data_IF_523610866861
#
_entry.id   IF_523610866861
#
_cell.length_a   1.000
_cell.length_b   1.000
_cell.length_c   1.000
_cell.angle_alpha   90.00
_cell.angle_beta   90.00
_cell.angle_gamma   90.00
#
_symmetry.space_group_name_H-M   'P 1'
#
loop_
_entity.id
_entity.type
_entity.pdbx_description
1 polymer ?
#
# COMPACT_ATOMS: atom_id res chain seq x y z
N UNK A 1 -18.38 -23.68 -36.43
CA UNK A 1 -18.52 -22.07 -36.57
C UNK A 1 -17.67 -21.53 -35.47
N UNK A 2 -16.90 -21.34 -36.05
CA UNK A 2 -15.84 -20.60 -35.20
C UNK A 2 -15.77 -19.03 -34.97
N UNK A 3 -15.94 -18.74 -33.53
CA UNK A 3 -15.52 -17.48 -33.22
C UNK A 3 -14.43 -17.21 -32.27
N UNK A 4 -13.20 -16.92 -32.90
CA UNK A 4 -12.00 -16.80 -32.24
C UNK A 4 -12.09 -14.79 -31.98
N UNK A 5 -12.04 -14.75 -30.38
CA UNK A 5 -12.73 -13.44 -29.79
C UNK A 5 -10.65 -12.81 -30.22
N UNK A 6 -10.52 -12.04 -30.24
CA UNK A 6 -8.99 -11.41 -30.52
C UNK A 6 -9.22 -10.69 -29.35
N UNK A 7 -7.48 -10.50 -28.74
CA UNK A 7 -7.32 -10.00 -27.75
C UNK A 7 -6.40 -8.89 -28.62
N UNK A 8 -6.88 -7.22 -27.85
CA UNK A 8 -6.00 -6.44 -28.27
C UNK A 8 -5.21 -6.33 -26.90
N UNK A 9 -4.11 -5.94 -27.17
CA UNK A 9 -2.88 -5.75 -26.29
C UNK A 9 -2.68 -4.45 -26.73
N UNK A 10 -3.16 -3.34 -26.16
CA UNK A 10 -2.28 -2.01 -25.81
C UNK A 10 -1.21 -2.02 -24.78
N UNK A 11 -0.02 -1.98 -25.18
CA UNK A 11 0.98 -1.65 -24.14
C UNK A 11 1.23 -0.32 -24.84
N UNK A 12 1.06 0.45 -24.29
CA UNK A 12 1.87 1.79 -24.55
C UNK A 12 2.70 2.48 -23.34
N UNK A 13 4.14 1.81 -23.44
CA UNK A 13 5.33 2.01 -23.20
C UNK A 13 5.69 3.83 -23.26
N UNK A 14 5.62 5.09 -22.64
CA UNK A 14 5.50 6.26 -23.47
C UNK A 14 6.99 6.07 -22.78
N UNK A 15 8.29 5.85 -23.49
CA UNK A 15 9.45 6.33 -23.56
C UNK A 15 9.88 7.41 -24.61
N UNK A 16 9.62 8.37 -23.38
CA UNK A 16 10.01 9.80 -23.82
C UNK A 16 11.14 9.98 -24.25
N UNK A 17 12.01 10.00 -24.92
CA UNK A 17 13.41 10.14 -25.09
C UNK A 17 12.59 11.35 -26.40
N UNK A 18 12.63 12.51 -26.14
CA UNK A 18 13.15 13.13 -27.00
C UNK A 18 14.53 13.44 -27.38
N UNK A 19 15.02 13.12 -28.73
CA UNK A 19 16.28 13.68 -28.76
C UNK A 19 16.60 14.75 -29.74
N UNK A 20 16.43 16.41 -29.39
CA UNK A 20 16.37 17.63 -30.12
C UNK A 20 17.57 17.62 -30.76
N UNK A 21 17.95 16.69 -32.24
CA UNK A 21 18.77 17.41 -33.09
C UNK A 21 18.29 18.84 -33.71
N UNK A 22 19.56 19.68 -32.72
CA UNK A 22 19.49 21.18 -33.12
C UNK A 22 20.81 21.64 -34.13
N UNK A 23 20.43 21.94 -35.57
CA UNK A 23 22.11 22.08 -36.06
C UNK A 23 22.74 23.50 -36.10
N UNK A 24 23.83 23.19 -35.87
CA UNK A 24 24.60 24.28 -35.98
C UNK A 24 24.05 26.05 -35.86
N UNK A 25 25.13 26.80 -34.84
CA UNK A 25 25.26 27.94 -34.87
C UNK A 25 26.24 28.14 -33.27
N UNK A 26 27.23 29.18 -33.76
CA UNK A 26 28.32 29.46 -32.68
C UNK A 26 27.69 30.27 -31.75
N UNK A 27 27.16 29.75 -30.06
CA UNK A 27 27.43 31.02 -29.57
C UNK A 27 28.23 30.51 -28.15
N UNK A 28 28.44 31.76 -27.84
CA UNK A 28 29.44 32.03 -26.45
C UNK A 28 29.22 31.05 -25.29
N UNK A 29 30.31 30.62 -24.71
CA UNK A 29 30.80 29.59 -23.39
C UNK A 29 29.97 31.04 -22.59
N UNK A 30 29.06 30.92 -21.77
CA UNK A 30 28.24 31.80 -20.82
C UNK A 30 27.69 30.41 -19.73
N UNK A 31 28.43 30.55 -18.84
CA UNK A 31 28.40 29.93 -17.21
C UNK A 31 28.05 28.27 -16.98
N UNK A 32 28.88 27.45 -16.18
CA UNK A 32 27.92 26.46 -16.03
C UNK A 32 26.68 26.32 -15.29
N UNK A 33 25.97 26.54 -16.13
CA UNK A 33 24.63 26.15 -16.15
C UNK A 33 24.55 24.58 -15.33
N UNK A 34 24.61 24.20 -14.47
CA UNK A 34 24.33 22.30 -13.95
C UNK A 34 22.99 22.73 -14.92
N UNK A 35 22.46 21.23 -15.68
CA UNK A 35 21.27 21.13 -16.40
C UNK A 35 20.39 21.10 -15.16
N UNK A 36 19.63 21.76 -14.60
CA UNK A 36 18.32 21.42 -13.78
C UNK A 36 17.52 20.46 -14.48
N UNK A 37 17.01 19.20 -14.36
CA UNK A 37 16.22 18.78 -14.88
C UNK A 37 14.71 19.34 -14.54
N UNK A 38 14.46 19.69 -15.90
CA UNK A 38 12.98 20.30 -16.06
C UNK A 38 12.10 20.14 -15.37
N UNK A 39 10.87 20.06 -14.72
CA UNK A 39 9.74 19.69 -13.88
C UNK A 39 8.52 19.01 -15.31
N UNK A 40 7.93 18.52 -15.08
CA UNK A 40 7.27 17.79 -15.42
C UNK A 40 5.25 18.33 -15.30
N UNK A 41 4.70 19.05 -16.44
CA UNK A 41 3.11 19.15 -16.35
C UNK A 41 2.41 18.32 -15.77
N UNK A 42 1.30 18.92 -14.12
CA UNK A 42 0.46 17.41 -13.93
C UNK A 42 -0.70 16.93 -15.02
N UNK A 43 -1.06 15.79 -15.18
CA UNK A 43 -2.52 15.42 -16.01
C UNK A 43 -3.41 16.11 -15.31
N UNK A 44 -4.22 16.71 -16.36
CA UNK A 44 -5.85 16.95 -15.81
C UNK A 44 -6.22 15.84 -15.46
N UNK A 45 -7.01 15.91 -14.73
CA UNK A 45 -8.32 15.39 -14.12
C UNK A 45 -9.44 14.77 -15.71
N UNK A 46 -9.53 13.39 -15.65
CA UNK A 46 -10.88 12.72 -16.60
C UNK A 46 -12.00 13.75 -16.35
N UNK A 47 -12.55 14.04 -17.68
CA UNK A 47 -14.07 14.60 -17.87
C UNK A 47 -14.77 13.00 -17.51
N UNK A 48 -14.59 12.01 -17.83
CA UNK A 48 -15.43 11.23 -16.91
C UNK A 48 -14.52 10.20 -16.31
N UNK A 49 -15.05 9.95 -15.04
CA UNK A 49 -14.70 9.02 -14.04
C UNK A 49 -14.94 7.88 -14.25
N UNK A 50 -14.00 7.08 -14.60
CA UNK A 50 -14.61 5.25 -14.67
C UNK A 50 -12.66 4.94 -14.07
N UNK A 51 -13.30 3.78 -13.49
CA UNK A 51 -11.86 2.83 -12.90
C UNK A 51 -10.99 3.00 -13.73
N UNK A 52 -10.70 2.96 -14.96
CA UNK A 52 -9.62 2.06 -16.28
C UNK A 52 -9.14 4.07 -16.18
N UNK A 53 -9.93 5.29 -16.45
CA UNK A 53 -9.61 6.49 -16.69
C UNK A 53 -8.60 7.02 -15.22
N UNK A 54 -9.45 6.81 -13.38
CA UNK A 54 -8.64 7.58 -12.42
C UNK A 54 -7.59 6.60 -12.67
N UNK A 55 -7.61 5.07 -12.39
CA UNK A 55 -6.21 4.44 -12.06
C UNK A 55 -4.65 5.10 -13.06
N UNK A 56 -5.25 5.51 -14.15
CA UNK A 56 -4.21 6.02 -15.19
C UNK A 56 -4.04 7.29 -14.91
N UNK A 57 -4.90 8.12 -14.65
CA UNK A 57 -4.57 9.57 -14.06
C UNK A 57 -3.97 9.86 -12.97
N UNK A 58 -4.16 8.44 -11.90
CA UNK A 58 -3.18 8.41 -10.71
C UNK A 58 -1.98 8.27 -10.73
N UNK A 59 -1.89 7.68 -11.61
CA UNK A 59 -0.42 6.77 -12.01
C UNK A 59 0.65 8.19 -12.73
N UNK A 60 -0.03 8.83 -13.55
CA UNK A 60 0.25 9.97 -14.51
C UNK A 60 0.84 10.70 -13.31
N UNK A 61 -0.50 11.41 -12.49
CA UNK A 61 -0.43 12.35 -11.33
C UNK A 61 0.76 11.91 -10.60
N UNK A 62 0.61 11.17 -9.94
CA UNK A 62 1.96 10.12 -8.96
C UNK A 62 2.97 10.75 -9.51
N UNK A 63 3.74 10.21 -11.14
CA UNK A 63 4.72 10.41 -11.85
C UNK A 63 4.91 11.78 -11.80
N UNK A 64 4.84 12.41 -12.67
CA UNK A 64 4.48 13.55 -12.48
C UNK A 64 5.09 14.89 -11.09
N UNK A 65 4.10 14.27 -9.99
CA UNK A 65 4.63 14.78 -8.62
C UNK A 65 6.03 14.46 -8.31
N UNK A 66 6.22 13.38 -7.98
CA UNK A 66 7.63 12.79 -7.60
C UNK A 66 8.45 12.94 -8.44
N UNK A 67 8.35 13.06 -9.82
CA UNK A 67 9.79 13.70 -11.09
C UNK A 67 10.03 14.87 -10.59
N UNK A 68 8.65 15.94 -10.14
CA UNK A 68 8.94 17.72 -9.64
C UNK A 68 9.59 17.92 -8.33
N UNK A 69 9.27 16.63 -7.09
CA UNK A 69 9.91 16.82 -6.46
C UNK A 69 11.45 16.93 -6.39
N UNK A 70 11.65 16.02 -7.18
CA UNK A 70 13.68 15.30 -7.13
C UNK A 70 13.65 16.36 -7.99
N UNK A 71 13.20 17.22 -9.20
CA UNK A 71 13.78 18.21 -10.30
C UNK A 71 14.05 19.90 -9.10
N UNK A 72 12.97 19.59 -8.37
CA UNK A 72 13.39 20.71 -7.68
C UNK A 72 14.48 20.84 -6.50
N UNK A 73 15.00 19.72 -5.92
CA UNK A 73 15.79 18.88 -4.95
C UNK A 73 17.22 18.72 -5.93
N UNK A 74 16.70 19.64 -7.12
CA UNK A 74 18.59 19.56 -8.12
C UNK A 74 19.01 18.05 -8.86
N UNK A 75 17.86 17.11 -9.12
CA UNK A 75 17.98 15.71 -9.68
C UNK A 75 18.39 16.54 -11.28
N UNK A 76 19.28 15.47 -11.85
CA UNK A 76 20.10 16.09 -13.11
C UNK A 76 19.03 14.90 -14.02
N UNK A 77 18.65 13.76 -13.57
CA UNK A 77 17.69 12.65 -14.33
C UNK A 77 16.83 12.10 -13.45
N UNK A 78 16.03 11.56 -13.55
CA UNK A 78 14.84 10.96 -12.92
C UNK A 78 14.32 9.78 -13.38
N UNK A 79 14.33 8.62 -13.61
CA UNK A 79 13.38 7.45 -14.44
C UNK A 79 12.60 6.39 -13.19
N UNK A 80 11.40 7.12 -13.79
CA UNK A 80 10.12 6.43 -12.79
C UNK A 80 9.25 5.45 -13.40
N UNK A 81 9.17 4.21 -12.60
CA UNK A 81 8.01 3.42 -13.38
C UNK A 81 6.81 3.67 -12.25
N UNK A 82 5.69 4.14 -12.11
CA UNK A 82 4.26 4.45 -11.44
C UNK A 82 3.68 3.27 -12.16
N UNK A 83 3.29 2.69 -10.96
CA UNK A 83 1.52 1.99 -10.86
C UNK A 83 0.58 2.47 -9.77
N UNK A 84 -0.73 2.60 -10.59
CA UNK A 84 -1.62 2.55 -9.50
C UNK A 84 -2.75 1.20 -10.21
N UNK A 85 -3.74 0.94 -8.93
CA UNK A 85 -4.14 -0.26 -8.84
C UNK A 85 -5.81 0.57 -7.93
N UNK A 86 -6.70 0.41 -8.61
CA UNK A 86 -8.06 1.09 -8.27
C UNK A 86 -8.48 -0.50 -7.12
N UNK A 87 -8.87 0.51 -5.64
CA UNK A 87 -8.99 -0.07 -4.37
C UNK A 87 -10.57 -0.85 -4.18
N UNK A 88 -11.63 0.65 -4.62
CA UNK A 88 -13.21 1.04 -4.24
C UNK A 88 -13.56 2.10 -5.00
N UNK A 89 -15.07 1.78 -5.52
CA UNK A 89 -15.36 3.08 -5.21
C UNK A 89 -16.63 3.15 -4.03
N UNK A 90 -17.01 4.89 -3.57
CA UNK A 90 -17.59 5.14 -2.04
C UNK A 90 -18.16 6.30 -2.61
N UNK A 91 -19.20 6.20 -2.00
CA UNK A 91 -19.62 7.96 -1.75
C UNK A 91 -19.20 9.28 -3.01
N UNK A 92 -19.65 8.34 -4.59
CA UNK A 92 -19.07 9.24 -5.54
C UNK A 92 -17.47 9.67 -5.62
N UNK A 93 -16.55 8.87 -4.81
CA UNK A 93 -15.15 8.94 -5.08
C UNK A 93 -14.73 7.61 -5.82
N UNK A 94 -13.96 7.44 -6.56
CA UNK A 94 -12.93 6.68 -6.77
C UNK A 94 -11.12 6.73 -5.90
N UNK A 95 -11.75 5.01 -5.17
CA UNK A 95 -10.11 5.06 -4.89
C UNK A 95 -9.11 4.69 -5.14
N UNK A 96 -8.04 5.23 -5.27
CA UNK A 96 -6.70 3.97 -5.70
C UNK A 96 -5.55 4.47 -4.92
N UNK A 97 -4.89 3.39 -5.08
CA UNK A 97 -3.73 3.07 -4.47
C UNK A 97 -1.93 3.47 -5.58
N UNK A 98 -1.70 4.00 -5.28
CA UNK A 98 -0.70 4.24 -6.24
C UNK A 98 1.27 3.93 -5.44
N UNK A 99 1.80 3.47 -6.30
CA UNK A 99 3.32 3.32 -6.36
C UNK A 99 4.18 3.40 -7.21
N UNK A 100 5.60 3.45 -6.73
CA UNK A 100 6.31 3.83 -7.82
C UNK A 100 7.98 3.53 -7.50
N UNK A 101 8.83 2.97 -8.29
CA UNK A 101 10.34 2.77 -8.10
C UNK A 101 10.56 3.25 -8.81
N UNK A 102 12.02 3.55 -9.25
CA UNK A 102 12.88 4.79 -9.91
C UNK A 102 14.39 4.50 -9.62
N UNK A 103 15.26 5.64 -10.34
CA UNK A 103 16.56 5.78 -10.09
C UNK A 103 15.94 7.07 -10.05
N UNK A 104 16.90 8.06 -9.00
CA UNK A 104 17.29 9.59 -9.38
C UNK A 104 19.11 9.89 -9.39
N UNK A 105 19.28 10.53 -10.57
CA UNK A 105 20.67 11.02 -10.35
C UNK A 105 21.35 12.39 -10.20
N UNK A 106 21.85 12.38 -9.60
CA UNK A 106 22.71 13.82 -9.22
C UNK A 106 24.06 13.72 -9.38
N UNK A 107 24.32 15.35 -9.46
CA UNK A 107 25.95 15.80 -10.01
C UNK A 107 26.16 16.64 -8.68
N UNK A 108 26.98 15.89 -7.84
CA UNK A 108 27.44 16.76 -6.97
C UNK A 108 29.25 17.02 -7.31
N UNK A 109 30.01 18.10 -6.66
CA UNK A 109 31.29 18.05 -7.46
C UNK A 109 32.38 17.45 -8.13
N UNK A 110 31.36 17.40 -9.21
CA UNK A 110 31.86 16.64 -10.11
C UNK A 110 32.04 15.46 -9.89
N UNK A 111 31.45 14.53 -8.71
CA UNK A 111 31.17 13.83 -9.13
C UNK A 111 29.46 12.95 -9.37
N UNK A 112 29.14 11.81 -10.12
CA UNK A 112 27.89 11.68 -10.40
C UNK A 112 27.13 9.98 -9.39
N UNK A 113 25.58 10.69 -8.67
CA UNK A 113 25.59 9.37 -7.91
C UNK A 113 23.88 9.64 -8.54
N UNK A 114 23.47 8.22 -8.17
CA UNK A 114 22.64 7.72 -8.73
C UNK A 114 22.11 6.55 -7.60
N UNK A 115 20.55 7.06 -6.94
CA UNK A 115 19.96 6.56 -5.48
C UNK A 115 19.13 5.94 -6.15
N UNK A 116 18.25 4.69 -5.64
CA UNK A 116 17.29 4.12 -5.76
C UNK A 116 15.77 4.90 -4.97
N UNK A 117 15.06 5.16 -5.93
CA UNK A 117 13.78 5.61 -5.55
C UNK A 117 12.83 4.40 -5.09
N UNK A 118 12.40 3.90 -3.59
CA UNK A 118 11.23 3.31 -3.67
C UNK A 118 10.17 4.21 -3.03
N UNK A 119 9.04 4.30 -3.11
CA UNK A 119 7.70 4.85 -2.69
C UNK A 119 6.83 3.40 -1.63
N UNK A 120 6.59 3.63 -0.09
CA UNK A 120 5.27 3.26 -0.19
C UNK A 120 4.43 3.44 -0.72
N UNK A 121 3.10 2.80 -0.94
CA UNK A 121 1.58 3.15 -1.51
C UNK A 121 1.09 4.33 -0.72
N UNK A 122 0.68 4.95 -1.90
CA UNK A 122 0.19 6.07 -1.11
C UNK A 122 -1.04 6.12 -1.78
N UNK A 123 -2.41 6.23 -0.98
CA UNK A 123 -3.97 6.17 -1.42
C UNK A 123 -4.37 7.65 -1.97
N UNK A 124 -5.32 7.54 -2.81
CA UNK A 124 -5.95 8.47 -3.30
C UNK A 124 -7.29 8.60 -3.60
N UNK A 125 -7.82 9.65 -3.17
CA UNK A 125 -9.49 9.80 -3.89
C UNK A 125 -10.27 10.66 -4.71
N UNK A 126 -10.14 10.42 -5.70
CA UNK A 126 -10.40 11.09 -6.80
C UNK A 126 -12.27 10.85 -6.96
N UNK A 127 -12.71 12.51 -7.14
CA UNK A 127 -14.15 13.21 -7.37
C UNK A 127 -14.23 13.88 -9.32
N UNK A 128 -15.34 14.20 -9.36
CA UNK A 128 -15.47 15.29 -9.91
C UNK A 128 -14.90 16.42 -9.85
N UNK A 129 -15.10 16.78 -8.30
CA UNK A 129 -14.83 18.28 -7.89
C UNK A 129 -13.14 18.34 -7.58
N UNK A 130 -12.62 17.06 -7.04
CA UNK A 130 -11.05 17.36 -6.47
C UNK A 130 -9.79 15.56 -6.50
N UNK A 131 -9.22 16.07 -6.28
CA UNK A 131 -7.92 14.95 -6.27
C UNK A 131 -7.73 15.23 -4.67
N UNK A 132 -7.54 14.16 -3.93
CA UNK A 132 -6.85 13.90 -3.18
C UNK A 132 -5.98 13.59 -2.42
N UNK A 133 -4.63 13.41 -2.07
CA UNK A 133 -3.15 12.44 -2.31
C UNK A 133 -3.56 12.55 -0.51
N UNK A 134 -3.92 11.32 -0.15
CA UNK A 134 -3.73 11.01 1.44
C UNK A 134 -1.84 10.77 1.57
N UNK A 135 -1.80 11.79 2.57
CA UNK A 135 -0.76 11.44 3.69
C UNK A 135 -0.56 10.45 4.48
N UNK A 136 0.23 9.44 3.85
CA UNK A 136 0.44 8.27 5.43
C UNK A 136 0.79 8.50 6.28
N UNK A 137 0.93 8.04 7.12
CA UNK A 137 1.73 7.48 8.61
C UNK A 137 1.36 6.33 9.24
N UNK A 138 2.52 6.04 9.11
CA UNK A 138 3.01 4.08 9.01
C UNK A 138 3.23 4.32 10.47
N UNK A 139 2.18 3.24 11.33
CA UNK A 139 2.37 2.40 12.84
C UNK A 139 2.21 0.89 12.66
N UNK A 140 3.82 0.62 13.76
CA UNK A 140 3.31 -0.72 14.16
C UNK A 140 2.96 -0.77 15.16
N UNK A 141 1.76 -2.14 15.30
CA UNK A 141 1.21 -1.96 16.41
C UNK A 141 1.55 -2.73 17.31
N UNK A 142 1.57 -2.65 18.77
CA UNK A 142 2.02 -3.99 19.84
C UNK A 142 0.33 -4.57 19.73
N UNK A 143 0.65 -6.24 19.53
CA UNK A 143 -0.74 -6.97 19.91
C UNK A 143 -0.71 -7.53 21.04
N UNK A 144 -1.53 -7.36 21.63
CA UNK A 144 -1.77 -8.74 23.04
C UNK A 144 -1.25 -9.91 22.77
N UNK A 145 -0.33 -10.44 23.26
CA UNK A 145 -0.18 -11.98 22.88
C UNK A 145 -1.10 -12.65 23.27
N UNK A 146 -1.80 -13.48 22.02
CA UNK A 146 -2.72 -14.25 22.30
C UNK A 146 -1.55 -15.55 23.79
N UNK A 147 -2.08 -15.79 24.51
CA UNK A 147 -1.95 -16.68 25.53
C UNK A 147 -1.54 -17.88 24.83
N UNK A 148 -0.52 -18.29 24.80
CA UNK A 148 0.07 -19.62 24.33
C UNK A 148 -1.00 -20.86 25.39
N UNK A 149 -2.10 -21.42 25.09
CA UNK A 149 -2.43 -22.26 25.73
C UNK A 149 -1.20 -23.09 26.44
N UNK A 150 -1.44 -22.75 28.28
CA UNK A 150 -0.85 -23.47 28.99
C UNK A 150 -1.40 -25.33 29.36
N UNK A 151 -0.85 -25.95 28.24
CA UNK A 151 -1.11 -27.39 28.46
C UNK A 151 -0.13 -28.15 27.76
N UNK A 152 0.77 -28.85 28.64
CA UNK A 152 0.89 -29.78 29.37
C UNK A 152 1.92 -29.72 29.88
N UNK A 153 2.05 -29.75 31.17
CA UNK A 153 3.16 -30.34 31.93
C UNK A 153 2.88 -31.88 32.47
N UNK A 154 3.61 -32.65 31.89
CA UNK A 154 4.26 -34.44 32.19
C UNK A 154 5.46 -34.11 32.42
N UNK A 155 5.85 -34.57 34.28
CA UNK A 155 7.01 -34.57 35.05
C UNK A 155 8.13 -35.88 34.32
N UNK A 156 8.84 -35.51 34.44
CA UNK A 156 10.24 -36.64 34.41
C UNK A 156 10.18 -38.29 33.94
N UNK A 157 11.11 -38.59 33.01
CA UNK A 157 11.56 -40.01 33.34
C UNK A 157 12.95 -39.92 32.46
N UNK A 158 14.12 -40.43 33.56
CA UNK A 158 14.82 -41.24 33.38
C UNK A 158 15.10 -41.91 32.60
N UNK A 159 15.68 -42.16 31.13
CA UNK A 159 16.73 -43.13 30.69
C UNK A 159 17.97 -43.34 30.05
N UNK A 160 19.15 -43.67 30.94
CA UNK A 160 20.03 -43.68 30.22
C UNK A 160 20.70 -44.21 29.08
N UNK A 161 21.40 -44.07 27.54
CA UNK A 161 22.15 -45.01 27.01
C UNK A 161 22.29 -44.20 25.86
N UNK A 162 23.69 -43.85 25.69
CA UNK A 162 24.96 -44.60 24.09
C UNK A 162 24.33 -43.52 23.00
N UNK A 163 25.93 -43.27 22.70
CA UNK A 163 27.03 -43.02 22.16
C UNK A 163 26.51 -43.03 20.15
N UNK A 164 26.86 -42.48 19.64
CA UNK A 164 27.50 -42.41 18.17
C UNK A 164 26.54 -41.80 16.89
N UNK A 165 27.49 -41.09 16.38
CA UNK A 165 27.46 -40.79 14.66
C UNK A 165 26.41 -40.66 13.55
N UNK A 166 26.32 -39.66 13.43
CA UNK A 166 25.43 -38.87 11.83
C UNK A 166 25.70 -37.87 11.41
N UNK A 167 26.74 -37.42 11.13
CA UNK A 167 27.53 -36.37 10.20
C UNK A 167 26.78 -36.53 8.43
N UNK A 168 25.35 -35.60 8.30
CA UNK A 168 25.16 -34.76 7.36
C UNK A 168 24.83 -33.56 7.07
N UNK A 169 25.65 -32.67 6.94
CA UNK A 169 25.94 -31.51 7.02
C UNK A 169 25.25 -31.38 5.58
N UNK A 170 23.67 -31.20 5.26
CA UNK A 170 23.27 -30.48 4.36
C UNK A 170 21.35 -30.74 4.24
N UNK A 171 21.21 -29.91 5.49
CA UNK A 171 19.98 -29.60 4.96
C UNK A 171 19.56 -28.45 4.20
N UNK A 172 19.40 -28.00 2.93
CA UNK A 172 19.21 -27.33 2.05
C UNK A 172 17.87 -26.75 2.69
N UNK A 173 18.56 -25.52 2.99
CA UNK A 173 17.40 -24.10 3.81
C UNK A 173 16.60 -23.88 2.72
N UNK A 174 15.67 -25.04 2.62
CA UNK A 174 14.46 -24.52 2.21
C UNK A 174 13.78 -23.31 2.68
N UNK A 175 13.73 -21.97 1.97
CA UNK A 175 14.00 -20.84 2.63
C UNK A 175 12.32 -21.07 1.84
N UNK A 176 11.22 -21.39 1.99
CA UNK A 176 10.29 -21.33 1.42
C UNK A 176 9.16 -20.73 2.86
N UNK A 177 10.31 -19.70 3.40
CA UNK A 177 9.22 -18.85 4.05
C UNK A 177 8.25 -17.88 3.04
N UNK A 178 7.18 -18.87 2.97
CA UNK A 178 6.29 -17.39 2.74
C UNK A 178 5.95 -17.05 3.68
N UNK A 179 6.72 -15.61 3.32
CA UNK A 179 6.46 -14.29 4.78
C UNK A 179 5.11 -13.77 4.57
N UNK A 180 4.52 -14.35 5.60
CA UNK A 180 3.16 -14.15 5.83
C UNK A 180 3.32 -12.59 6.29
N UNK A 181 2.27 -12.32 5.37
CA UNK A 181 2.00 -10.61 4.93
C UNK A 181 1.29 -10.49 6.48
N UNK A 182 1.82 -9.66 7.48
CA UNK A 182 0.97 -9.43 8.27
C UNK A 182 -0.43 -8.54 7.90
N UNK A 183 -1.48 -8.94 8.83
CA UNK A 183 -2.64 -8.16 8.79
C UNK A 183 -2.49 -6.99 8.92
N UNK A 184 -2.66 -5.74 8.05
CA UNK A 184 -2.80 -4.11 8.41
C UNK A 184 -4.25 -3.48 7.61
N UNK A 185 -4.30 -2.36 8.60
CA UNK A 185 -5.39 -1.97 8.46
C UNK A 185 -5.28 -0.51 8.61
N UNK A 186 -6.04 0.11 6.98
CA UNK A 186 -5.81 1.31 6.43
C UNK A 186 -6.67 2.64 6.99
N UNK A 187 -6.20 3.40 7.80
CA UNK A 187 -7.63 4.75 7.97
C UNK A 187 -7.29 5.50 7.50
N UNK A 188 -8.22 6.25 6.45
CA UNK A 188 -8.65 7.06 5.90
C UNK A 188 -9.81 7.71 6.23
N UNK A 189 -9.03 9.40 6.47
CA UNK A 189 -10.26 10.65 6.68
C UNK A 189 -9.87 12.14 5.33
N UNK A 190 -11.12 11.34 4.59
CA UNK A 190 -10.91 12.46 3.54
C UNK A 190 -11.94 14.07 3.93
N UNK A 191 -12.28 14.18 5.18
CA UNK A 191 -12.77 15.02 5.73
C UNK A 191 -11.83 15.97 5.43
N UNK A 192 -12.18 17.94 5.68
CA UNK A 192 -11.39 18.55 5.77
C UNK A 192 -11.05 18.71 7.03
N UNK A 193 -11.33 18.03 8.68
CA UNK A 193 -11.33 17.95 9.85
C UNK A 193 -11.02 16.53 10.45
N UNK A 194 -10.20 16.95 11.38
CA UNK A 194 -9.84 15.50 12.08
C UNK A 194 -10.75 14.60 12.43
N UNK A 195 -10.72 13.75 12.36
CA UNK A 195 -11.85 12.37 13.06
C UNK A 195 -10.85 11.23 14.17
N UNK A 196 -11.74 10.92 14.96
CA UNK A 196 -11.35 10.08 15.94
C UNK A 196 -12.18 8.76 15.72
N UNK A 197 -11.37 7.76 15.23
CA UNK A 197 -11.37 6.44 15.45
C UNK A 197 -10.81 5.01 16.18
N UNK A 198 -12.54 4.34 16.21
CA UNK A 198 -11.68 3.41 17.34
C UNK A 198 -12.16 2.21 16.56
N UNK A 199 -10.83 1.38 16.65
CA UNK A 199 -10.44 0.12 15.57
C UNK A 199 -10.29 -1.18 16.58
N UNK A 200 -11.45 -2.30 16.32
CA UNK A 200 -11.14 -3.43 16.83
C UNK A 200 -10.73 -4.49 15.92
N UNK A 201 -10.31 -5.40 15.94
CA UNK A 201 -9.71 -6.69 15.10
C UNK A 201 -9.73 -8.05 16.18
N UNK A 202 -10.91 -8.69 15.41
CA UNK A 202 -11.01 -9.36 16.78
C UNK A 202 -11.10 -11.21 15.68
N UNK A 203 -10.28 -12.00 15.95
CA UNK A 203 -9.83 -13.13 15.57
C UNK A 203 -11.82 -13.89 15.67
N UNK A 204 -11.99 -14.72 14.59
CA UNK A 204 -12.75 -15.81 14.65
C UNK A 204 -12.33 -17.10 15.08
N UNK A 205 -13.25 -17.63 16.08
CA UNK A 205 -12.86 -19.05 16.81
C UNK A 205 -13.21 -19.64 14.92
N UNK A 206 -12.39 -21.23 14.81
CA UNK A 206 -12.67 -21.75 13.74
C UNK A 206 -13.60 -22.80 14.62
N UNK A 207 -14.49 -22.96 14.33
CA UNK A 207 -15.86 -24.12 14.85
C UNK A 207 -16.09 -24.65 13.11
N UNK A 208 -15.64 -26.13 13.44
CA UNK A 208 -16.39 -26.70 11.94
C UNK A 208 -17.60 -27.11 11.97
N UNK A 209 -18.12 -26.94 13.20
CA UNK A 209 -19.67 -27.03 13.47
C UNK A 209 -21.06 -25.76 13.48
N UNK A 210 -20.25 -24.35 13.26
CA UNK A 210 -21.17 -23.60 13.52
C UNK A 210 -20.91 -22.41 12.52
N UNK A 211 -22.12 -22.00 11.80
CA UNK A 211 -22.32 -20.97 10.85
C UNK A 211 -23.56 -20.25 11.67
N UNK A 212 -23.36 -18.93 12.42
CA UNK A 212 -22.30 -17.83 11.93
C UNK A 212 -21.01 -17.92 12.52
N UNK A 213 -19.97 -17.51 11.77
CA UNK A 213 -19.12 -17.07 12.67
C UNK A 213 -19.00 -16.37 13.69
N UNK A 214 -17.97 -17.28 15.26
CA UNK A 214 -18.62 -16.36 16.26
C UNK A 214 -16.78 -15.51 16.69
N UNK A 215 -16.80 -14.71 17.33
CA UNK A 215 -15.96 -13.75 17.89
C UNK A 215 -15.46 -14.22 19.10
N UNK A 216 -14.11 -14.67 18.67
CA UNK A 216 -13.15 -15.15 19.71
C UNK A 216 -11.87 -14.16 20.14
N UNK A 217 -11.30 -14.43 20.23
CA UNK A 217 -10.16 -13.07 20.56
C UNK A 217 -10.21 -11.77 20.16
N UNK A 218 -9.78 -11.04 21.11
CA UNK A 218 -9.42 -9.49 20.77
C UNK A 218 -8.27 -9.15 20.27
N UNK A 219 -7.49 -8.99 19.31
CA UNK A 219 -5.90 -9.23 18.54
C UNK A 219 -5.58 -7.36 18.98
N UNK A 220 -6.71 -6.43 18.64
CA UNK A 220 -6.33 -5.12 18.70
C UNK A 220 -7.83 -4.60 18.99
N UNK A 221 -7.20 -3.18 19.81
CA UNK A 221 -8.33 -2.40 20.51
C UNK A 221 -7.28 -0.75 20.56
N UNK A 222 -7.73 -0.35 19.70
CA UNK A 222 -6.91 1.05 19.28
C UNK A 222 -7.81 1.99 18.98
N UNK A 223 -7.93 3.59 19.70
CA UNK A 223 -8.18 4.79 19.03
C UNK A 223 -7.29 5.57 18.56
N UNK A 224 -7.49 5.93 17.25
CA UNK A 224 -6.51 6.90 16.93
C UNK A 224 -7.20 7.99 16.12
N UNK A 225 -6.89 9.32 16.29
CA UNK A 225 -6.85 10.76 15.46
C UNK A 225 -6.26 10.52 14.12
N UNK A 226 -7.39 10.72 13.16
CA UNK A 226 -6.53 11.01 11.72
C UNK A 226 -7.34 12.12 11.51
N UNK A 227 -5.96 12.83 10.96
CA UNK A 227 -5.96 14.35 10.54
C UNK A 227 -6.88 14.45 9.41
N UNK A 228 -7.13 15.94 8.75
CA UNK A 228 -7.69 16.12 7.87
C UNK A 228 -6.80 15.94 6.37
N UNK A 229 -7.78 14.94 5.58
CA UNK A 229 -7.24 15.04 4.27
C UNK A 229 -6.02 13.75 4.44
N UNK A 230 -5.43 12.91 5.54
CA UNK A 230 -4.78 11.92 5.79
C UNK A 230 -5.39 10.65 6.48
N UNK A 231 -4.20 9.68 6.38
CA UNK A 231 -4.43 8.72 6.20
C UNK A 231 -3.12 7.55 7.41
N UNK A 232 -4.09 6.78 8.57
CA UNK A 232 -2.75 5.61 9.60
C UNK A 232 -2.95 4.61 8.68
N UNK A 233 -1.57 4.00 8.75
CA UNK A 233 -1.67 2.32 8.49
C UNK A 233 -1.25 1.61 9.96
N UNK A 234 -1.92 1.32 10.36
CA UNK A 234 -1.55 0.15 11.09
C UNK A 234 -1.28 -1.09 11.07
N UNK A 235 0.13 -1.61 11.38
CA UNK A 235 0.90 -2.43 10.83
C UNK A 235 0.79 -3.74 11.15
N UNK A 236 1.07 -5.04 10.97
CA UNK A 236 1.97 -5.75 11.88
C UNK A 236 0.80 -6.57 12.99
N UNK A 237 -0.20 -6.27 12.77
CA UNK A 237 -1.51 -6.93 13.80
C UNK A 237 -1.89 -8.33 13.72
N UNK A 238 -1.50 -8.76 13.11
CA UNK A 238 -1.12 -10.30 12.88
C UNK A 238 -1.20 -11.06 11.80
N UNK A 239 -0.06 -12.19 11.96
CA UNK A 239 0.86 -12.72 10.76
C UNK A 239 0.09 -14.66 10.78
N UNK A 240 -0.48 -14.67 11.94
CA UNK A 240 -1.18 -15.67 12.21
C UNK A 240 -2.56 -15.93 11.44
N UNK A 241 -2.36 -16.98 10.50
CA UNK A 241 -3.98 -17.57 9.57
C UNK A 241 -5.32 -17.51 10.00
N UNK A 242 -6.07 -17.19 9.37
CA UNK A 242 -7.59 -17.48 10.00
C UNK A 242 -8.39 -16.05 9.24
N UNK A 243 -9.69 -16.25 9.61
CA UNK A 243 -10.46 -15.15 9.68
C UNK A 243 -10.59 -14.17 10.67
N UNK A 244 -10.24 -12.89 9.89
CA UNK A 244 -10.64 -11.65 11.18
C UNK A 244 -11.73 -10.79 10.99
N UNK A 245 -12.21 -10.51 11.80
CA UNK A 245 -13.33 -9.68 12.30
C UNK A 245 -12.36 -8.11 12.47
N UNK A 246 -12.86 -6.71 11.67
CA UNK A 246 -12.46 -5.33 11.36
C UNK A 246 -13.82 -4.82 11.85
N UNK A 247 -13.54 -3.91 12.52
CA UNK A 247 -15.18 -3.16 13.52
C UNK A 247 -14.39 -1.51 13.50
N UNK A 248 -14.61 -0.58 12.96
CA UNK A 248 -14.30 0.58 13.02
C UNK A 248 -15.66 1.71 13.21
N UNK A 249 -15.43 1.72 14.79
CA UNK A 249 -16.27 2.95 14.78
C UNK A 249 -16.05 4.38 15.26
N UNK A 250 -16.55 5.40 14.84
CA UNK A 250 -16.67 6.94 15.10
C UNK A 250 -18.09 7.34 15.94
N UNK A 251 -17.75 8.43 16.82
CA UNK A 251 -19.00 8.68 18.07
C UNK A 251 -18.60 10.81 17.17
N UNK A 252 -19.57 11.23 16.58
CA UNK A 252 -19.99 12.43 16.85
C UNK A 252 -21.36 12.92 17.15
N UNK A 253 -21.28 14.06 17.42
CA UNK A 253 -22.56 14.88 17.96
C UNK A 253 -23.92 13.75 18.86
N UNK A 254 -23.26 12.95 19.03
CA UNK A 254 -23.71 11.36 19.93
C UNK A 254 -24.67 10.65 19.21
N UNK A 255 -24.24 10.93 17.78
CA UNK A 255 -24.50 9.83 16.91
C UNK A 255 -22.55 8.49 16.81
N UNK A 256 -23.18 7.72 16.72
CA UNK A 256 -21.97 6.50 16.62
C UNK A 256 -21.77 5.99 15.17
N UNK A 257 -21.40 6.26 14.17
CA UNK A 257 -21.16 5.58 12.46
C UNK A 257 -20.41 4.36 12.90
N UNK A 258 -20.40 3.11 12.20
CA UNK A 258 -20.10 1.79 12.45
C UNK A 258 -19.79 1.60 10.91
N UNK A 259 -18.35 1.28 10.78
CA UNK A 259 -17.75 -0.12 9.81
C UNK A 259 -17.44 -1.14 10.30
N UNK A 260 -17.67 -2.33 9.12
CA UNK A 260 -17.20 -3.57 10.12
C UNK A 260 -16.79 -4.34 8.42
N UNK A 261 -16.10 -5.50 8.88
CA UNK A 261 -15.61 -6.56 7.79
C UNK A 261 -15.44 -7.91 8.03
N UNK A 262 -15.61 -8.99 7.52
CA UNK A 262 -14.67 -10.14 8.07
C UNK A 262 -13.48 -10.48 7.05
N UNK A 263 -12.63 -10.57 6.87
CA UNK A 263 -11.61 -11.27 6.34
C UNK A 263 -10.24 -12.40 6.31
N UNK A 264 -10.21 -12.83 5.78
CA UNK A 264 -9.46 -14.45 5.38
C UNK A 264 -7.34 -14.09 5.58
N UNK A 265 -7.10 -14.37 6.59
CA UNK A 265 -5.25 -14.26 5.77
C UNK A 265 -4.68 -15.89 5.59
N UNK A 266 -3.69 -15.99 4.83
CA UNK A 266 -2.75 -14.75 4.20
C UNK A 266 -3.91 -14.07 3.22
N UNK A 267 -4.22 -12.79 3.69
CA UNK A 267 -4.25 -11.75 2.35
C UNK A 267 -3.72 -10.56 2.17
N UNK A 268 -3.48 -10.60 0.45
CA UNK A 268 -2.81 -9.81 0.25
C UNK A 268 -1.81 -8.81 0.19
N UNK A 269 -0.31 -9.08 -0.20
CA UNK A 269 0.78 -8.38 -0.54
C UNK A 269 0.64 -6.72 -0.72
N UNK A 270 -0.20 -6.32 0.49
CA UNK A 270 -0.45 -4.94 -0.45
C UNK A 270 0.35 -3.94 0.90
N UNK A 271 0.66 -4.16 2.27
CA UNK A 271 1.18 -4.05 3.68
C UNK A 271 0.01 -3.82 4.08
N UNK A 272 -1.37 -2.45 3.90
CA UNK A 272 -2.53 -2.90 4.60
C UNK A 272 -3.50 -3.84 3.62
N UNK A 273 -4.13 -4.61 4.19
CA UNK A 273 -5.66 -5.32 3.82
C UNK A 273 -6.83 -4.89 4.14
N UNK A 274 -6.89 -4.14 4.44
CA UNK A 274 -8.81 -3.36 5.05
C UNK A 274 -8.25 -1.79 5.18
N UNK A 275 -9.23 -1.43 4.62
CA UNK A 275 -9.16 0.10 4.40
C UNK A 275 -10.23 0.56 5.10
N UNK A 276 -10.45 1.48 5.96
CA UNK A 276 -11.90 2.13 6.85
C UNK A 276 -11.33 3.66 5.87
N UNK A 277 -12.58 4.27 5.11
CA UNK A 277 -12.67 5.33 4.71
C UNK A 277 -13.52 6.01 5.83
N UNK A 278 -13.67 7.44 6.84
CA UNK A 278 -14.43 8.30 6.53
C UNK A 278 -14.72 9.03 6.00
N UNK A 279 -15.89 9.68 5.74
CA UNK A 279 -16.81 10.76 4.92
C UNK A 279 -17.52 11.38 5.09
N UNK A 280 -18.03 12.44 4.58
CA UNK A 280 -19.36 13.01 5.06
C UNK A 280 -20.40 11.93 5.31
N UNK A 281 -20.46 10.85 4.67
CA UNK A 281 -21.56 9.79 4.31
C UNK A 281 -21.76 8.69 5.46
N UNK A 282 -20.30 8.60 6.24
CA UNK A 282 -20.21 8.28 7.44
C UNK A 282 -18.72 7.25 7.28
N UNK A 283 -18.60 5.89 8.03
CA UNK A 283 -17.69 5.28 7.83
C UNK A 283 -18.23 4.00 6.63
N UNK A 284 -16.37 3.45 5.66
CA UNK A 284 -16.88 2.67 4.95
C UNK A 284 -15.53 1.43 4.87
N UNK A 285 -15.99 0.15 5.08
CA UNK A 285 -14.88 -0.71 5.50
C UNK A 285 -14.88 -1.69 4.03
N UNK A 286 -13.94 -2.03 3.70
CA UNK A 286 -13.94 -2.55 2.15
C UNK A 286 -12.11 -3.18 2.29
N UNK A 287 -11.87 -4.52 1.49
CA UNK A 287 -11.11 -5.29 1.50
C UNK A 287 -10.27 -4.65 0.19
N UNK A 288 -9.07 -4.62 0.52
CA UNK A 288 -7.53 -4.27 -0.35
C UNK A 288 -7.21 -5.11 -1.38
N UNK A 289 -7.62 -5.10 -2.98
CA UNK A 289 -6.57 -5.94 -3.46
C UNK A 289 -5.40 -6.49 -3.50
N UNK A 290 -4.84 -6.90 -4.25
CA UNK A 290 -3.56 -7.49 -4.05
C UNK A 290 -3.25 -6.14 -5.09
N UNK A 291 -1.71 -5.77 -5.12
CA UNK A 291 -1.32 -5.23 -6.76
C UNK A 291 -1.13 -6.52 -7.63
N UNK A 292 -1.57 -5.88 -8.96
CA UNK A 292 -1.06 -6.42 -9.93
C UNK A 292 0.11 -6.72 -9.64
N UNK A 293 1.12 -7.88 -9.49
CA UNK A 293 2.15 -7.64 -9.29
C UNK A 293 2.65 -7.41 -10.79
N UNK A 294 3.79 -6.57 -10.59
CA UNK A 294 4.32 -6.04 -12.10
C UNK A 294 5.16 -4.81 -12.05
N UNK A 295 5.71 -4.91 -10.21
CA UNK A 295 6.92 -4.25 -10.08
C UNK A 295 7.52 -5.27 -9.52
N UNK A 296 8.78 -6.15 -10.19
CA UNK A 296 9.50 -7.29 -9.46
C UNK A 296 10.69 -6.49 -10.25
#
# INVERSE_FOLDING_TARGET
>A
MDRRGVLVRAVGAISGAVTLAGSGGCVERIGIVNPSLAERERPDRPESLTESSVVGYVAEFEAARTHNVYADAGATAVDLTTTATFDHETDGGYHVTARHVGTVHREEDGGHSADEIRSPPVPYRVTDEETIRLSVERERVETSAVPESADDAVPENEAEGGSEDGNDANAEDGNDETTSTPLGVRLCNVLDRPREMDVEVIRHESSEAVSPLVDGATILDATRTVNARRAIELRGITAVPGTYRVITRVSEDGLTGEGRIDVDLPGVDREPNVDVLSSSEGLSTRPLAAFDSDLS
#
